data_IF_583668112979
#
_entry.id   IF_583668112979
#
_cell.length_a   1.000
_cell.length_b   1.000
_cell.length_c   1.000
_cell.angle_alpha   90.00
_cell.angle_beta   90.00
_cell.angle_gamma   90.00
#
_symmetry.space_group_name_H-M   'P 1'
#
loop_
_entity.id
_entity.type
_entity.pdbx_description
1 polymer ?
#
# COMPACT_ATOMS: atom_id res chain seq x y z
N UNK A 1 -18.69 -1.84 3.45
CA UNK A 1 -17.46 -1.60 3.35
C UNK A 1 -16.76 -0.69 2.40
N UNK A 2 -16.06 0.07 4.07
CA UNK A 2 -14.91 1.15 3.64
C UNK A 2 -14.36 0.87 2.22
N UNK A 3 -13.97 2.04 1.60
CA UNK A 3 -13.10 1.68 0.18
C UNK A 3 -12.36 2.98 0.09
N UNK A 4 -11.34 2.83 0.16
CA UNK A 4 -10.37 4.08 -0.15
C UNK A 4 -9.66 4.07 -1.27
N UNK A 5 -9.28 5.22 -2.10
CA UNK A 5 -8.96 5.30 -3.18
C UNK A 5 -7.46 6.33 -3.55
N UNK A 6 -6.55 6.07 -4.25
CA UNK A 6 -5.79 7.01 -4.13
C UNK A 6 -5.41 7.36 -6.04
N UNK A 7 -5.08 7.89 -6.67
CA UNK A 7 -4.48 8.19 -7.90
C UNK A 7 -3.48 9.36 -7.95
N UNK A 8 -2.45 8.41 -8.86
CA UNK A 8 -1.32 9.25 -9.12
C UNK A 8 -1.13 9.27 -10.25
N UNK A 9 -0.63 10.51 -10.84
CA UNK A 9 0.22 10.59 -12.15
C UNK A 9 1.80 10.67 -12.12
N UNK A 10 2.05 9.51 -12.97
CA UNK A 10 3.45 9.44 -13.04
C UNK A 10 4.35 9.61 -14.42
N UNK A 11 5.33 10.18 -14.40
CA UNK A 11 5.83 10.31 -15.90
C UNK A 11 7.13 8.97 -15.98
N UNK A 12 6.51 7.98 -16.11
CA UNK A 12 6.93 6.84 -16.85
C UNK A 12 5.90 5.99 -17.36
N UNK A 13 6.73 4.50 -17.83
CA UNK A 13 6.02 3.45 -18.70
C UNK A 13 5.63 2.73 -17.48
N UNK A 14 4.62 1.79 -17.65
CA UNK A 14 4.19 0.65 -17.10
C UNK A 14 4.74 0.28 -16.09
N UNK A 15 5.64 -0.69 -16.83
CA UNK A 15 7.21 -1.12 -16.65
C UNK A 15 7.85 -0.31 -16.02
N UNK A 16 7.97 0.45 -15.88
CA UNK A 16 9.06 1.39 -14.94
C UNK A 16 8.29 1.01 -13.33
N UNK A 17 7.07 1.52 -13.42
CA UNK A 17 5.84 1.95 -12.14
C UNK A 17 5.96 0.41 -11.64
N UNK A 18 5.59 -0.75 -12.50
CA UNK A 18 5.30 -1.73 -11.75
C UNK A 18 6.66 -2.30 -11.20
N UNK A 19 7.43 -2.60 -12.00
CA UNK A 19 9.01 -2.40 -11.15
C UNK A 19 9.07 -2.40 -9.71
N UNK A 20 8.78 -0.70 -10.13
CA UNK A 20 9.39 -0.16 -8.45
C UNK A 20 8.10 -0.80 -7.45
N UNK A 21 6.63 -0.92 -7.57
CA UNK A 21 6.13 -1.36 -6.77
C UNK A 21 6.35 -2.90 -6.17
N UNK A 22 6.95 -3.22 -7.04
CA UNK A 22 7.36 -4.54 -6.76
C UNK A 22 8.22 -5.08 -5.97
N UNK A 23 9.12 -3.62 -5.08
CA UNK A 23 10.31 -3.92 -4.53
C UNK A 23 9.46 -3.74 -2.91
N UNK A 24 9.73 -4.26 -1.91
CA UNK A 24 9.70 -4.00 -0.85
C UNK A 24 10.50 -2.79 -0.36
N UNK A 25 11.84 -2.74 -0.65
CA UNK A 25 12.93 -1.81 -0.55
C UNK A 25 12.29 -0.36 -0.91
N UNK A 26 11.73 -0.23 -2.47
CA UNK A 26 11.21 1.14 -2.77
C UNK A 26 9.91 1.40 -2.28
N UNK A 27 9.18 0.75 -1.54
CA UNK A 27 7.89 0.79 -0.77
C UNK A 27 8.25 1.02 0.29
N UNK A 28 8.85 0.65 0.97
CA UNK A 28 9.67 1.00 2.42
C UNK A 28 9.93 2.81 2.19
N UNK A 29 11.01 2.60 1.07
CA UNK A 29 11.87 4.23 0.86
C UNK A 29 10.68 5.38 0.79
N UNK A 30 9.49 5.42 0.40
CA UNK A 30 8.42 5.91 0.03
C UNK A 30 7.33 6.21 1.23
N UNK A 31 7.48 5.05 2.33
CA UNK A 31 6.49 5.30 3.51
C UNK A 31 7.35 6.87 4.48
N UNK A 32 5.63 7.10 4.96
CA UNK A 32 5.51 8.18 5.50
C UNK A 32 6.76 7.95 6.98
N UNK A 33 7.53 8.85 7.37
CA UNK A 33 8.66 8.60 8.53
C UNK A 33 8.18 8.28 9.24
N UNK A 34 7.54 9.26 10.01
CA UNK A 34 6.58 8.77 11.33
C UNK A 34 5.76 7.48 11.77
N UNK A 35 5.57 6.79 10.50
CA UNK A 35 5.10 5.47 10.42
C UNK A 35 6.19 4.45 10.88
N UNK A 36 7.70 5.06 10.94
CA UNK A 36 8.57 3.81 11.03
C UNK A 36 8.41 2.59 10.26
N UNK A 37 7.89 2.62 9.19
CA UNK A 37 7.37 1.01 8.41
C UNK A 37 8.69 0.73 8.17
N UNK A 38 8.69 -0.46 8.29
CA UNK A 38 9.57 -1.08 7.72
C UNK A 38 9.17 -2.74 7.61
N UNK A 39 9.89 -3.50 6.29
CA UNK A 39 9.97 -4.94 5.70
C UNK A 39 10.82 -5.61 6.88
N UNK A 40 10.05 -6.74 7.53
CA UNK A 40 11.52 -7.76 7.80
C UNK A 40 11.10 -8.99 6.92
N UNK A 41 12.82 -9.11 6.94
CA UNK A 41 13.21 -10.21 6.00
C UNK A 41 12.44 -10.17 4.64
N UNK A 42 12.36 -9.08 3.71
CA UNK A 42 11.42 -9.02 2.67
C UNK A 42 11.88 -9.63 1.46
N UNK A 43 11.22 -10.66 0.46
CA UNK A 43 12.05 -10.53 -0.69
C UNK A 43 12.49 -9.54 -1.71
N UNK A 44 13.69 -9.42 -2.22
CA UNK A 44 13.96 -8.50 -3.56
C UNK A 44 12.45 -8.01 -4.57
N UNK A 45 12.00 -8.86 -4.93
CA UNK A 45 11.07 -9.04 -5.72
C UNK A 45 9.72 -9.34 -5.68
N UNK A 46 8.86 -9.16 -5.05
CA UNK A 46 7.49 -9.01 -5.05
C UNK A 46 7.22 -10.28 -6.70
N UNK A 47 6.46 -11.54 -5.69
CA UNK A 47 5.72 -12.62 -6.84
C UNK A 47 4.58 -12.88 -6.11
N UNK A 48 3.70 -13.81 -6.78
CA UNK A 48 2.63 -14.40 -6.39
C UNK A 48 2.79 -14.94 -5.57
N UNK A 49 2.07 -15.29 -4.25
CA UNK A 49 2.42 -15.60 -3.30
C UNK A 49 3.21 -15.27 -2.12
N UNK A 50 3.77 -14.54 -2.40
CA UNK A 50 4.72 -13.45 -1.58
C UNK A 50 4.09 -13.38 -0.60
N UNK A 51 4.92 -13.39 0.93
CA UNK A 51 4.41 -13.32 2.66
C UNK A 51 5.04 -12.21 2.65
N UNK A 52 4.63 -11.14 2.82
CA UNK A 52 5.13 -9.93 3.23
C UNK A 52 4.78 -9.38 4.87
N UNK A 53 5.80 -9.56 5.78
CA UNK A 53 6.05 -9.01 7.39
C UNK A 53 6.71 -7.35 7.02
N UNK A 54 5.48 -6.57 8.08
CA UNK A 54 6.05 -5.25 8.15
C UNK A 54 6.07 -4.75 9.80
N UNK A 55 6.28 -4.12 10.14
CA UNK A 55 6.34 -3.49 11.90
C UNK A 55 6.14 -1.99 11.28
N UNK A 56 5.01 -1.60 11.56
CA UNK A 56 4.52 -0.30 11.74
C UNK A 56 3.98 0.73 13.24
N UNK A 57 4.61 1.79 13.35
CA UNK A 57 4.06 2.93 14.65
C UNK A 57 2.81 2.94 14.17
N UNK A 58 1.39 2.72 14.44
CA UNK A 58 0.06 3.37 14.69
C UNK A 58 -0.85 3.70 16.03
N UNK A 59 -1.57 5.04 16.34
CA UNK A 59 -2.09 4.69 17.24
C UNK A 59 -1.17 4.45 18.93
N UNK A 60 0.21 5.19 18.87
CA UNK A 60 0.90 5.03 19.83
C UNK A 60 1.82 3.43 20.04
N UNK A 61 1.26 2.56 19.14
CA UNK A 61 1.87 1.44 19.34
C UNK A 61 2.92 1.02 18.19
N UNK A 62 3.72 0.09 18.14
CA UNK A 62 4.18 -1.05 16.97
C UNK A 62 2.96 -2.43 16.84
N UNK A 63 3.07 -1.94 16.08
CA UNK A 63 2.17 -3.26 14.99
C UNK A 63 3.21 -4.45 14.10
N UNK A 64 3.26 -5.63 13.84
CA UNK A 64 3.79 -6.68 13.27
C UNK A 64 2.49 -6.55 12.02
N UNK A 65 2.31 -6.68 10.88
CA UNK A 65 1.61 -7.05 10.06
C UNK A 65 2.16 -7.94 9.01
N UNK A 66 0.95 -9.03 8.46
CA UNK A 66 1.43 -9.90 7.94
C UNK A 66 0.49 -9.48 6.13
N UNK A 67 1.26 -9.65 4.89
CA UNK A 67 0.85 -9.83 4.06
C UNK A 67 0.87 -10.72 3.06
N UNK A 68 -0.52 -11.02 1.86
CA UNK A 68 -0.29 -12.31 0.94
C UNK A 68 -0.48 -11.84 -0.19
N UNK A 69 0.56 -11.97 -1.15
CA UNK A 69 -0.19 -11.39 -2.61
C UNK A 69 -0.32 -12.63 -3.48
N UNK A 70 -1.90 -12.38 -3.56
CA UNK A 70 -3.22 -13.13 -3.78
C UNK A 70 -3.15 -13.41 -5.61
N UNK A 71 -3.22 -11.72 -5.97
CA UNK A 71 -3.03 -12.35 -7.94
C UNK A 71 -1.94 -10.99 -8.18
N UNK A 72 -1.63 -10.92 -9.28
CA UNK A 72 -0.53 -10.34 -9.56
C UNK A 72 -0.30 -10.75 -11.26
N UNK A 73 -0.60 -9.61 -12.42
CA UNK A 73 -0.50 -9.42 -13.58
C UNK A 73 0.05 -8.33 -14.04
N UNK A 74 1.26 -9.14 -14.29
CA UNK A 74 2.49 -7.75 -14.83
C UNK A 74 2.11 -7.57 -16.26
N UNK A 75 2.22 -5.99 -16.69
CA UNK A 75 2.71 -5.08 -15.78
C UNK A 75 1.20 -4.30 -15.42
N UNK A 76 0.48 -4.96 -15.10
CA UNK A 76 -0.95 -3.89 -15.09
C UNK A 76 -1.17 -4.13 -13.75
N UNK A 77 -1.29 -4.88 -12.58
CA UNK A 77 -1.73 -4.79 -10.93
C UNK A 77 -1.27 -5.94 -10.47
N UNK A 78 -1.41 -5.82 -8.94
CA UNK A 78 -1.02 -7.01 -8.26
C UNK A 78 -2.03 -6.53 -6.91
N UNK A 79 -2.75 -7.57 -5.95
CA UNK A 79 -3.21 -7.63 -4.85
C UNK A 79 -2.78 -8.05 -3.76
N UNK A 80 -2.76 -7.28 -2.61
CA UNK A 80 -1.97 -7.66 -1.23
C UNK A 80 -3.02 -7.77 -0.08
N UNK A 81 -3.06 -9.37 0.50
CA UNK A 81 -4.54 -9.22 1.17
C UNK A 81 -3.60 -9.71 3.01
N UNK A 82 -4.03 -8.70 4.21
CA UNK A 82 -3.59 -8.79 5.37
C UNK A 82 -4.36 -10.27 5.50
N UNK A 83 -3.15 -11.20 6.19
CA UNK A 83 -3.27 -12.39 6.53
C UNK A 83 -2.64 -12.39 7.98
N UNK A 84 -2.52 -11.32 8.87
CA UNK A 84 -2.03 -11.17 9.94
C UNK A 84 -1.90 -9.58 10.25
N UNK A 85 -2.88 -9.42 11.46
CA UNK A 85 -3.20 -7.89 11.83
C UNK A 85 -4.53 -7.57 12.24
N UNK A 86 -4.41 -6.66 13.09
CA UNK A 86 -5.52 -6.06 13.54
C UNK A 86 -6.95 -5.93 12.75
N UNK A 87 -7.09 -5.77 11.50
CA UNK A 87 -8.33 -5.21 10.60
C UNK A 87 -8.87 -6.68 10.27
N UNK A 88 -10.12 -6.86 10.07
CA UNK A 88 -10.74 -7.76 9.98
C UNK A 88 -10.75 -8.07 8.29
N UNK A 89 -10.07 -7.42 7.61
CA UNK A 89 -10.27 -7.27 5.95
C UNK A 89 -9.55 -6.43 5.59
N UNK A 90 -8.55 -6.67 4.64
CA UNK A 90 -7.70 -5.45 4.05
C UNK A 90 -7.39 -6.23 2.97
N UNK A 91 -7.76 -5.60 1.78
CA UNK A 91 -7.40 -5.89 0.09
C UNK A 91 -6.93 -4.54 -0.54
N UNK A 92 -5.76 -4.92 -0.68
CA UNK A 92 -5.00 -3.54 -1.22
C UNK A 92 -4.86 -3.98 -2.71
N UNK A 93 -5.37 -3.35 -4.11
CA UNK A 93 -5.21 -3.97 -5.22
C UNK A 93 -4.06 -2.30 -5.82
N UNK A 94 -2.70 -2.57 -6.41
CA UNK A 94 -2.17 -1.71 -6.63
C UNK A 94 -2.08 -1.82 -8.51
N UNK A 95 -2.41 -1.03 -8.92
CA UNK A 95 -3.23 -0.63 -10.23
C UNK A 95 -2.42 0.54 -11.26
N UNK A 96 -2.40 -0.25 -12.50
CA UNK A 96 -1.20 0.63 -13.40
C UNK A 96 -1.60 0.49 -14.86
N UNK A 97 -2.64 2.21 -15.00
CA UNK A 97 -3.09 1.80 -15.79
C UNK A 97 -2.02 3.49 -17.21
N UNK A 98 -2.56 3.18 -18.31
CA UNK A 98 -1.85 4.19 -19.36
C UNK A 98 -2.47 5.68 -19.03
N UNK A 99 -1.94 6.66 -19.14
CA UNK A 99 -2.49 7.93 -18.75
C UNK A 99 -2.42 8.83 -20.08
N UNK A 100 -3.95 9.23 -20.44
CA UNK A 100 -4.40 9.69 -22.13
C UNK A 100 -3.09 10.90 -22.51
N UNK A 101 -2.99 11.42 -21.31
CA UNK A 101 -1.90 12.58 -21.46
C UNK A 101 -0.55 12.58 -21.47
N UNK A 102 0.10 11.16 -21.76
CA UNK A 102 1.20 10.27 -21.48
C UNK A 102 1.78 10.06 -20.03
N UNK A 103 2.56 9.23 -20.02
CA UNK A 103 2.90 8.35 -18.65
C UNK A 103 1.99 7.62 -18.09
N UNK A 104 1.89 6.79 -16.70
CA UNK A 104 0.90 6.31 -16.06
C UNK A 104 -0.01 6.76 -15.04
N UNK A 105 -1.06 6.25 -14.75
CA UNK A 105 -1.66 6.56 -13.74
C UNK A 105 -2.00 5.41 -12.66
N UNK A 106 -1.20 5.23 -11.16
CA UNK A 106 -0.79 4.54 -10.27
C UNK A 106 -2.35 4.52 -9.11
N UNK A 107 -2.90 3.62 -9.33
CA UNK A 107 -4.12 3.51 -8.46
C UNK A 107 -4.45 2.51 -6.99
N UNK A 108 -4.30 3.21 -6.26
CA UNK A 108 -4.07 2.33 -5.05
C UNK A 108 -5.72 1.79 -4.68
N UNK A 109 -6.30 0.84 -4.36
CA UNK A 109 -7.61 1.01 -3.46
C UNK A 109 -7.60 0.01 -2.74
N UNK A 110 -7.75 -0.15 -1.66
CA UNK A 110 -7.91 -0.63 -0.41
C UNK A 110 -9.32 -1.14 0.37
N UNK A 111 -10.16 -1.78 0.56
CA UNK A 111 -11.12 -2.29 0.96
C UNK A 111 -10.35 -2.57 2.16
N UNK A 112 -11.36 -2.24 3.10
CA UNK A 112 -10.76 -2.35 4.47
C UNK A 112 -11.72 -2.66 5.65
N UNK A 113 -11.61 -3.03 6.62
CA UNK A 113 -13.04 -3.52 7.52
C UNK A 113 -12.04 -3.33 9.09
N UNK A 114 -12.62 -2.10 9.72
CA UNK A 114 -12.01 -2.16 11.17
C UNK A 114 -11.51 -3.62 12.47
N UNK A 115 -11.32 -3.85 13.50
CA UNK A 115 -11.33 -4.13 13.87
C UNK A 115 -12.67 -4.67 14.93
N UNK A 116 -12.78 -5.60 15.18
CA UNK A 116 -14.19 -6.28 16.61
C UNK A 116 -13.41 -5.26 17.89
N UNK A 117 -14.33 -5.57 18.19
CA UNK A 117 -14.56 -5.17 20.05
C UNK A 117 -14.17 -3.72 20.33
N UNK A 118 -13.22 -3.76 21.09
CA UNK A 118 -13.00 -2.44 21.80
C UNK A 118 -11.70 -1.81 21.09
N UNK A 119 -11.15 -2.55 20.12
CA UNK A 119 -10.29 -2.58 19.74
C UNK A 119 -10.68 -1.01 18.19
N UNK A 120 -12.63 -1.19 17.87
CA UNK A 120 -12.87 -1.19 17.31
C UNK A 120 -13.71 0.65 17.50
N UNK A 121 -13.37 0.70 18.59
CA UNK A 121 -13.57 1.86 19.06
C UNK A 121 -12.82 2.68 18.83
N UNK A 122 -11.36 2.60 19.20
CA UNK A 122 -10.16 3.36 18.91
C UNK A 122 -9.48 3.69 17.51
N UNK A 123 -9.81 2.41 16.64
CA UNK A 123 -9.28 2.58 15.46
C UNK A 123 -10.47 2.06 14.64
N UNK A 124 -11.55 3.27 14.62
CA UNK A 124 -12.79 2.90 13.41
C UNK A 124 -12.41 3.47 12.00
N UNK A 125 -13.12 3.61 11.22
CA UNK A 125 -13.29 3.47 9.58
C UNK A 125 -12.76 5.34 9.56
N UNK A 126 -13.58 5.87 10.25
CA UNK A 126 -12.89 7.75 10.26
C UNK A 126 -11.59 7.78 10.07
N UNK A 127 -10.85 7.09 11.41
CA UNK A 127 -9.44 6.86 11.55
C UNK A 127 -8.63 6.33 10.57
N UNK A 128 -9.09 5.55 9.91
CA UNK A 128 -8.22 4.47 8.92
C UNK A 128 -8.04 5.34 7.91
N UNK A 129 -9.22 5.96 7.70
CA UNK A 129 -9.63 6.59 6.51
C UNK A 129 -8.81 7.53 6.29
N UNK A 130 -8.91 8.61 7.74
CA UNK A 130 -8.15 9.91 7.58
C UNK A 130 -6.33 9.49 7.66
N UNK A 131 -5.84 8.49 7.80
CA UNK A 131 -4.70 7.84 7.95
C UNK A 131 -4.02 7.32 6.58
N UNK A 132 -5.12 6.49 5.72
CA UNK A 132 -4.83 6.22 4.38
C UNK A 132 -4.66 7.59 3.68
N UNK A 133 -5.38 8.58 4.10
CA UNK A 133 -4.99 10.11 3.15
C UNK A 133 -4.10 10.70 3.55
N UNK A 134 -3.64 10.61 4.67
CA UNK A 134 -2.16 11.57 4.67
C UNK A 134 -1.09 10.55 3.98
N UNK A 135 -0.93 9.46 4.67
CA UNK A 135 -0.19 8.08 4.18
C UNK A 135 -0.20 8.09 2.79
N UNK A 136 -1.26 7.96 1.82
CA UNK A 136 -0.94 8.43 0.43
C UNK A 136 -0.87 9.24 -0.45
N UNK A 137 -1.41 10.70 0.76
CA UNK A 137 -0.78 11.87 -0.20
C UNK A 137 0.99 11.62 -0.08
N UNK A 138 1.51 11.72 1.44
CA UNK A 138 3.18 11.53 1.15
C UNK A 138 3.69 10.82 0.04
N UNK A 139 3.03 8.98 -0.38
CA UNK A 139 3.57 7.99 -1.16
C UNK A 139 3.27 8.89 -2.83
N UNK A 140 1.94 9.61 -2.85
CA UNK A 140 2.18 10.35 -4.31
C UNK A 140 3.33 11.23 -4.53
N UNK A 141 3.07 11.96 -3.28
CA UNK A 141 4.43 12.91 -3.58
C UNK A 141 5.64 12.41 -3.86
N UNK A 142 6.27 11.67 -3.33
CA UNK A 142 7.38 10.83 -2.98
C UNK A 142 7.43 9.93 -4.18
N UNK A 143 6.51 9.32 -5.06
CA UNK A 143 6.64 8.44 -6.08
C UNK A 143 7.11 9.88 -7.49
N UNK A 144 5.73 10.70 -7.25
CA UNK A 144 6.26 11.80 -8.29
C UNK A 144 7.49 12.22 -8.68
N UNK A 145 8.01 12.56 -7.56
CA UNK A 145 9.77 12.84 -7.08
C UNK A 145 10.93 11.83 -7.79
N UNK A 146 10.47 10.33 -7.75
CA UNK A 146 11.17 9.64 -8.04
C UNK A 146 11.17 9.58 -9.38
N UNK A 147 9.49 9.69 -9.92
CA UNK A 147 9.89 9.98 -11.53
C UNK A 147 9.51 11.10 -12.18
N UNK A 148 10.16 12.15 -11.79
CA UNK A 148 10.33 13.34 -12.29
C UNK A 148 10.30 13.36 -13.75
#
# INVERSE_FOLDING_TARGET
MPLFESRTSLNATSEQVFDYILRPANLQAIAPPETQFVYVSPPSLIELGSRLTCKVSAYGMIQQLSYEIVELVSPHRYREKMVEGPLRLWLHDYIVEPNADGGVILINRIEFEPPGGMMGLIVNSSRIQEALEDGFDFRAKALQKVFE
#
